data_IF_542300094786
#
_entry.id   IF_542300094786
#
_cell.length_a   1.000
_cell.length_b   1.000
_cell.length_c   1.000
_cell.angle_alpha   90.00
_cell.angle_beta   90.00
_cell.angle_gamma   90.00
#
_symmetry.space_group_name_H-M   'P 1'
#
loop_
_entity.id
_entity.type
_entity.pdbx_description
1 polymer ?
#
# COMPACT_ATOMS: atom_id res chain seq x y z
N UNK A 1 1.03 -11.17 -11.67
CA UNK A 1 -0.37 -10.53 -10.91
C UNK A 1 -0.37 -10.72 -8.98
N UNK A 2 0.30 -11.88 -9.38
CA UNK A 2 -0.10 -12.31 -7.45
C UNK A 2 1.26 -11.51 -6.14
N UNK A 3 2.25 -11.01 -7.06
CA UNK A 3 3.00 -9.98 -6.16
C UNK A 3 2.37 -9.24 -5.72
N UNK A 4 1.41 -8.13 -6.85
CA UNK A 4 0.66 -7.01 -5.90
C UNK A 4 -0.44 -7.26 -4.68
N UNK A 5 -1.00 -8.81 -5.65
CA UNK A 5 -1.95 -9.18 -4.24
C UNK A 5 -1.25 -9.60 -3.19
N UNK A 6 -0.11 -9.87 -2.76
CA UNK A 6 0.70 -10.28 -1.74
C UNK A 6 0.55 -8.80 -0.56
N UNK A 7 1.33 -7.57 -1.97
CA UNK A 7 1.84 -6.91 -1.12
C UNK A 7 0.51 -5.90 -0.56
N UNK A 8 -0.52 -5.94 -1.49
CA UNK A 8 -1.91 -5.83 -0.81
C UNK A 8 -2.07 -5.82 0.62
N UNK A 9 -2.39 -7.86 0.79
CA UNK A 9 -2.28 -8.35 1.55
C UNK A 9 -1.83 -7.77 2.58
N UNK A 10 -0.46 -7.98 2.79
CA UNK A 10 0.78 -7.24 3.41
C UNK A 10 0.65 -5.75 4.10
N UNK A 11 0.32 -5.67 3.37
CA UNK A 11 -0.68 -3.54 4.04
C UNK A 11 -2.11 -3.93 4.31
N UNK A 12 -2.79 -4.71 4.38
CA UNK A 12 -4.08 -5.01 4.75
C UNK A 12 -3.50 -5.98 6.60
N UNK A 13 -3.34 -6.57 6.40
CA UNK A 13 -2.58 -7.50 7.27
C UNK A 13 -1.76 -6.56 8.47
N UNK A 14 -0.94 -6.05 8.23
CA UNK A 14 -0.38 -4.77 9.26
C UNK A 14 -1.00 -3.68 10.16
N UNK A 15 -2.07 -3.32 8.95
CA UNK A 15 -2.88 -2.24 9.52
C UNK A 15 -3.96 -2.88 10.52
N UNK A 16 -4.70 -4.17 10.15
CA UNK A 16 -5.20 -4.74 11.25
C UNK A 16 -4.45 -4.91 12.44
N UNK A 17 -3.14 -5.65 12.36
CA UNK A 17 -2.35 -5.60 13.42
C UNK A 17 -2.25 -4.60 13.97
N UNK A 18 -1.87 -3.34 13.60
CA UNK A 18 -1.44 -2.31 14.62
C UNK A 18 -2.76 -1.61 15.22
N UNK A 19 -3.70 -2.21 14.97
CA UNK A 19 -5.06 -1.40 15.64
C UNK A 19 -5.26 -2.45 16.24
N UNK A 20 -5.13 -3.87 16.34
CA UNK A 20 -5.29 -4.62 17.45
C UNK A 20 -4.23 -4.58 18.63
N UNK A 21 -3.41 -4.29 18.00
CA UNK A 21 -1.81 -4.36 19.17
C UNK A 21 -2.19 -2.76 20.12
N UNK A 22 -2.84 -1.88 19.64
CA UNK A 22 -2.93 -0.60 19.98
C UNK A 22 -1.68 -0.10 20.06
N UNK A 23 -0.56 -0.36 19.29
CA UNK A 23 0.82 0.45 19.91
C UNK A 23 0.72 2.23 19.92
N UNK A 24 1.63 2.74 20.33
CA UNK A 24 1.37 4.02 20.82
C UNK A 24 2.08 4.66 19.98
N UNK A 25 2.96 4.43 18.92
CA UNK A 25 3.59 5.16 17.96
C UNK A 25 2.38 5.82 16.79
N UNK A 26 3.07 6.98 15.89
CA UNK A 26 2.17 7.52 15.17
C UNK A 26 1.28 7.25 14.58
N UNK A 27 1.75 5.84 13.35
CA UNK A 27 1.67 5.60 11.98
C UNK A 27 0.05 4.59 13.77
N UNK A 28 0.26 3.61 14.49
CA UNK A 28 -0.75 2.89 14.42
C UNK A 28 -1.73 3.64 15.41
N UNK A 29 -1.74 5.05 16.31
CA UNK A 29 -2.80 6.11 16.25
C UNK A 29 -3.19 6.15 15.03
N UNK A 30 -3.11 6.79 14.00
CA UNK A 30 -3.74 7.05 13.00
C UNK A 30 -4.37 6.24 12.09
N UNK A 31 -3.71 4.82 12.18
CA UNK A 31 -4.97 3.38 11.53
C UNK A 31 -6.27 3.68 12.63
N UNK A 32 -5.82 3.53 13.85
CA UNK A 32 -7.17 3.31 15.03
C UNK A 32 -7.93 4.68 14.54
N UNK A 33 -7.79 5.44 14.29
CA UNK A 33 -8.69 6.41 14.04
C UNK A 33 -9.27 6.37 12.50
N UNK A 34 -8.72 5.63 11.83
CA UNK A 34 -8.92 5.43 10.36
C UNK A 34 -10.06 4.46 10.40
N UNK A 35 -9.52 3.63 11.41
CA UNK A 35 -10.48 1.93 11.57
C UNK A 35 -11.71 2.75 12.10
N UNK A 36 -11.59 3.18 13.01
CA UNK A 36 -13.11 3.95 13.76
C UNK A 36 -14.06 4.21 12.61
N UNK A 37 -13.47 5.15 11.56
CA UNK A 37 -14.56 5.95 11.04
C UNK A 37 -14.69 4.71 9.33
N UNK A 38 -14.28 4.28 9.26
CA UNK A 38 -14.08 3.18 8.00
C UNK A 38 -14.04 1.73 8.06
N UNK A 39 -13.75 1.32 9.01
CA UNK A 39 -13.72 -0.03 9.99
C UNK A 39 -12.73 -0.79 8.93
N UNK A 40 -13.39 -2.26 8.54
CA UNK A 40 -12.57 -2.99 7.73
C UNK A 40 -12.66 -2.65 6.21
N UNK A 41 -13.23 -1.91 5.99
CA UNK A 41 -13.93 -1.48 4.68
C UNK A 41 -12.92 -0.40 4.31
N UNK A 42 -11.82 0.43 5.27
CA UNK A 42 -10.93 1.63 4.63
C UNK A 42 -10.02 1.41 3.28
N UNK A 43 -10.47 2.27 2.53
CA UNK A 43 -9.94 2.01 1.03
C UNK A 43 -8.22 1.52 1.27
N UNK A 44 -7.69 0.70 0.48
CA UNK A 44 -5.97 1.02 0.21
C UNK A 44 -5.81 1.72 0.35
N UNK A 45 -5.86 2.84 -0.51
CA UNK A 45 -5.03 4.28 -0.43
C UNK A 45 -4.97 5.24 0.67
N UNK A 46 -6.05 5.25 1.28
CA UNK A 46 -5.68 5.87 2.68
C UNK A 46 -4.92 5.09 4.16
N UNK A 47 -5.11 3.70 3.35
CA UNK A 47 -3.80 3.04 4.25
C UNK A 47 -2.27 3.76 4.01
N UNK A 48 -2.16 3.63 2.82
CA UNK A 48 -1.04 4.31 2.40
C UNK A 48 -0.67 5.87 2.28
N UNK A 49 -1.92 6.55 2.55
CA UNK A 49 -1.91 7.89 2.83
C UNK A 49 -1.18 7.90 4.69
N UNK A 50 -1.69 7.40 5.27
CA UNK A 50 -1.11 7.24 6.71
C UNK A 50 0.41 6.76 6.76
N UNK A 51 0.77 5.67 6.02
CA UNK A 51 1.77 5.25 6.12
C UNK A 51 2.46 6.62 4.88
N UNK A 52 2.35 7.45 4.42
CA UNK A 52 3.37 8.95 3.96
C UNK A 52 2.84 9.67 4.94
N UNK A 53 2.33 9.50 5.50
CA UNK A 53 2.18 11.00 6.89
C UNK A 53 2.65 10.55 8.25
N UNK A 54 3.10 9.06 8.41
CA UNK A 54 3.30 9.07 9.93
C UNK A 54 4.28 8.33 10.28
N UNK A 55 4.63 7.66 8.99
CA UNK A 55 6.18 6.39 9.05
C UNK A 55 7.44 7.31 8.73
N UNK A 56 8.53 6.81 8.69
CA UNK A 56 9.71 7.42 8.16
C UNK A 56 10.50 6.71 6.82
N UNK A 57 8.82 6.07 6.17
CA UNK A 57 9.65 5.32 4.50
C UNK A 57 9.46 6.14 3.84
N UNK A 58 9.93 6.35 2.62
CA UNK A 58 9.86 7.04 1.91
C UNK A 58 8.73 7.19 0.94
N UNK A 59 8.76 8.67 0.62
CA UNK A 59 7.11 8.54 0.25
C UNK A 59 7.05 8.02 -1.50
N UNK A 60 8.18 8.67 -1.96
CA UNK A 60 8.39 7.79 -3.62
C UNK A 60 8.02 6.48 -3.27
N UNK A 61 8.65 5.30 -2.61
CA UNK A 61 7.88 4.00 -2.44
C UNK A 61 6.47 3.71 -2.62
N UNK A 62 5.83 5.12 -1.14
CA UNK A 62 4.25 4.21 -1.49
C UNK A 62 3.77 5.20 -2.93
N UNK A 63 4.17 6.01 -3.60
CA UNK A 63 3.73 6.78 -4.65
C UNK A 63 4.13 6.23 -5.73
N UNK A 64 5.06 5.12 -5.69
CA UNK A 64 5.71 4.13 -7.02
C UNK A 64 4.11 2.99 -6.91
N UNK A 65 4.18 2.05 -5.24
CA UNK A 65 3.11 1.26 -5.01
C UNK A 65 1.97 1.25 -5.84
N UNK A 66 1.56 3.12 -5.30
CA UNK A 66 0.07 3.45 -5.86
C UNK A 66 -0.43 3.38 -7.40
N UNK A 67 0.65 3.66 -8.19
CA UNK A 67 1.05 3.94 -9.50
C UNK A 67 1.07 2.56 -10.34
N UNK A 68 1.49 1.54 -9.22
CA UNK A 68 1.64 0.28 -9.74
C UNK A 68 0.05 -0.51 -9.47
N UNK A 69 -0.68 -0.30 -8.48
CA UNK A 69 -1.71 -0.02 -8.15
C UNK A 69 -2.89 0.03 -9.35
N UNK A 70 -2.68 1.20 -9.95
CA UNK A 70 -3.52 1.93 -10.88
C UNK A 70 -3.08 1.62 -12.11
N UNK A 71 -1.76 0.95 -12.31
CA UNK A 71 -1.31 -0.26 -13.95
C UNK A 71 -1.94 -1.43 -14.03
N UNK A 72 -2.51 -1.94 -12.73
CA UNK A 72 -2.90 -3.11 -12.35
C UNK A 72 -4.54 -2.97 -12.87
N UNK A 73 -4.90 -1.87 -12.10
CA UNK A 73 -6.74 -1.83 -12.39
C UNK A 73 -6.69 -1.50 -13.80
N UNK A 74 -5.65 -0.56 -14.43
CA UNK A 74 -6.21 -0.52 -16.19
C UNK A 74 -5.94 -2.09 -16.90
N UNK A 75 -5.10 -2.90 -16.36
CA UNK A 75 -5.08 -4.18 -17.13
C UNK A 75 -6.01 -4.68 -16.99
N UNK A 76 -6.38 -4.84 -15.49
CA UNK A 76 -7.70 -5.93 -15.29
C UNK A 76 -9.05 -5.22 -15.72
N UNK A 77 -9.35 -3.98 -15.93
CA UNK A 77 -10.80 -3.51 -16.99
C UNK A 77 -9.96 -3.62 -18.27
N UNK A 78 -9.35 -4.26 -18.84
CA UNK A 78 -9.06 -4.61 -20.14
C UNK A 78 -8.74 -3.15 -20.98
N UNK A 79 -7.57 -2.22 -20.38
CA UNK A 79 -6.97 -1.25 -21.21
C UNK A 79 -7.96 -0.52 -21.80
N UNK A 80 -9.43 0.06 -21.46
CA UNK A 80 -10.27 0.79 -22.56
C UNK A 80 -10.13 1.86 -22.30
N UNK A 81 -9.02 2.82 -21.12
CA UNK A 81 -9.02 3.95 -21.18
C UNK A 81 -7.54 4.43 -21.42
N UNK A 82 -7.09 5.53 -21.89
CA UNK A 82 -6.09 6.21 -21.99
C UNK A 82 -4.93 6.30 -20.00
N UNK A 83 -4.21 5.07 -19.79
CA UNK A 83 -3.49 5.54 -18.43
C UNK A 83 -2.61 6.27 -18.19
N UNK A 84 -2.34 7.34 -17.31
CA UNK A 84 -1.90 8.42 -17.75
C UNK A 84 -1.29 7.70 -16.26
N UNK A 85 -0.11 7.13 -16.62
CA UNK A 85 1.09 6.98 -15.91
C UNK A 85 2.56 7.43 -16.38
N UNK A 86 2.86 7.94 -15.71
CA UNK A 86 5.12 8.59 -15.98
C UNK A 86 5.68 6.99 -16.52
N UNK A 87 5.09 5.81 -16.14
CA UNK A 87 6.40 5.03 -17.27
C UNK A 87 5.31 3.61 -17.30
N UNK A 88 5.74 2.84 -17.93
CA UNK A 88 5.46 1.42 -17.85
C UNK A 88 5.80 0.47 -17.02
N UNK A 89 5.10 -0.96 -16.86
CA UNK A 89 5.67 -1.29 -15.60
C UNK A 89 6.08 -2.69 -16.50
N UNK A 90 6.90 -3.66 -16.40
CA UNK A 90 7.11 -5.12 -16.41
C UNK A 90 6.87 -5.88 -15.27
N UNK A 91 7.56 -7.55 -15.02
CA UNK A 91 7.39 -7.79 -14.01
C UNK A 91 8.32 -7.75 -13.25
N UNK A 92 9.39 -7.22 -13.93
CA UNK A 92 11.12 -7.46 -13.25
C UNK A 92 11.06 -5.76 -12.23
N UNK A 93 9.94 -4.49 -13.00
CA UNK A 93 9.76 -3.25 -12.11
C UNK A 93 8.98 -4.02 -11.48
N UNK A 94 8.00 -4.90 -11.22
CA UNK A 94 7.14 -5.11 -9.94
C UNK A 94 7.54 -5.73 -8.91
N UNK A 95 8.47 -6.46 -9.18
CA UNK A 95 9.42 -7.72 -8.11
C UNK A 95 10.34 -6.87 -7.53
N UNK A 96 11.09 -6.01 -8.40
CA UNK A 96 12.34 -5.00 -7.54
C UNK A 96 11.27 -4.21 -6.85
N UNK A 97 10.16 -3.48 -7.20
CA UNK A 97 9.22 -2.90 -5.97
C UNK A 97 8.89 -3.40 -5.02
N UNK A 98 8.28 -4.60 -4.94
CA UNK A 98 8.20 -5.18 -3.40
C UNK A 98 8.81 -5.68 -3.06
N UNK A 99 10.70 -6.24 -3.56
CA UNK A 99 11.90 -6.31 -2.86
C UNK A 99 12.10 -4.90 -1.90
N UNK A 100 12.16 -3.72 -2.87
CA UNK A 100 12.34 -2.18 -1.88
C UNK A 100 11.17 -2.11 -0.69
N UNK A 101 9.98 -2.17 -0.88
CA UNK A 101 8.80 -2.06 0.22
C UNK A 101 9.16 -3.29 1.68
N UNK A 102 9.90 -4.81 1.00
CA UNK A 102 9.75 -6.07 1.95
C UNK A 102 11.29 -5.51 3.12
N UNK A 103 11.79 -4.89 2.03
CA UNK A 103 13.56 -4.21 2.99
C UNK A 103 12.98 -3.05 3.81
N UNK A 104 12.00 -2.25 3.36
CA UNK A 104 12.13 -0.60 3.77
C UNK A 104 10.75 -0.71 4.79
N UNK A 105 9.82 -1.06 4.93
CA UNK A 105 8.72 -1.48 5.83
C UNK A 105 8.56 -2.35 7.04
N UNK A 106 8.65 -1.34 8.19
CA UNK A 106 8.65 -2.44 9.12
C UNK A 106 7.33 -3.32 9.66
N UNK A 107 6.91 -4.50 8.63
CA UNK A 107 5.09 -4.87 9.34
C UNK A 107 5.42 -5.28 10.41
N UNK A 108 4.31 -5.29 10.72
CA UNK A 108 4.17 -5.91 11.67
C UNK A 108 3.38 -7.19 11.44
N UNK A 109 4.25 -8.30 12.06
CA UNK A 109 4.23 -10.14 12.28
C UNK A 109 2.38 -10.77 13.03
#
# INVERSE_FOLDING_TARGET
MSILAALEAAFRMDFLQRCYKRQKDSLSRSFRTLYQDKGQYVPLGDIFLQWKSHSTVPRSIISELEQAFKYRHWLAHGRYWTLKIGREYDYDDIYTLAESIYNSFPFEE
#
